data_IF_864602032819
#
_entry.id   IF_864602032819
#
_cell.length_a   1.000
_cell.length_b   1.000
_cell.length_c   1.000
_cell.angle_alpha   90.00
_cell.angle_beta   90.00
_cell.angle_gamma   90.00
#
_symmetry.space_group_name_H-M   'P 1'
#
loop_
_entity.id
_entity.type
_entity.pdbx_description
1 polymer ?
#
# COMPACT_ATOMS: atom_id res chain seq x y z
N UNK A 1 3.07 8.05 5.16
CA UNK A 1 2.91 9.71 4.43
C UNK A 1 1.54 10.48 4.09
N UNK A 2 1.61 11.03 4.35
CA UNK A 2 0.23 12.15 4.43
C UNK A 2 -0.20 12.55 2.89
N UNK A 3 -1.71 12.46 2.96
CA UNK A 3 -2.10 12.74 1.55
C UNK A 3 -2.34 13.54 1.29
N UNK A 4 -2.23 14.91 2.06
CA UNK A 4 -2.37 16.14 1.85
C UNK A 4 -1.19 16.77 1.45
N UNK A 5 -0.01 16.04 1.62
CA UNK A 5 2.01 16.00 1.03
C UNK A 5 1.44 15.28 -0.82
N UNK A 6 1.40 14.58 -0.64
CA UNK A 6 0.54 14.06 -1.81
C UNK A 6 0.29 14.56 -2.95
N UNK A 7 -1.23 15.19 -2.79
CA UNK A 7 -1.78 16.18 -3.69
C UNK A 7 -0.89 17.23 -3.75
N UNK A 8 -0.17 17.95 -3.00
CA UNK A 8 0.74 18.70 -3.19
C UNK A 8 1.99 18.68 -3.96
N UNK A 9 2.31 17.13 -3.95
CA UNK A 9 3.36 17.04 -4.69
C UNK A 9 2.65 17.02 -6.32
N UNK A 10 1.42 16.38 -6.51
CA UNK A 10 1.19 15.92 -7.72
C UNK A 10 0.84 17.41 -8.45
N UNK A 11 0.46 18.36 -7.77
CA UNK A 11 0.28 19.63 -8.38
C UNK A 11 1.74 20.32 -8.68
N UNK A 12 2.82 20.23 -8.09
CA UNK A 12 3.98 20.45 -8.04
C UNK A 12 4.55 19.82 -9.52
N UNK A 13 4.12 18.63 -9.55
CA UNK A 13 4.73 17.49 -10.82
C UNK A 13 3.83 18.14 -12.07
N UNK A 14 2.39 18.34 -11.89
CA UNK A 14 1.86 19.30 -13.22
C UNK A 14 2.53 20.48 -13.38
N UNK A 15 3.62 20.90 -13.21
CA UNK A 15 4.21 22.22 -12.89
C UNK A 15 3.45 23.77 -12.57
N UNK A 16 2.45 23.34 -11.65
CA UNK A 16 1.68 24.42 -10.71
C UNK A 16 2.23 24.44 -9.84
N UNK A 17 1.56 25.65 -9.18
CA UNK A 17 1.85 26.15 -7.82
C UNK A 17 0.99 26.02 -6.73
N UNK A 18 1.16 24.71 -5.82
CA UNK A 18 0.26 24.15 -4.91
C UNK A 18 -0.76 25.77 -4.47
N UNK A 19 -0.10 26.32 -3.85
CA UNK A 19 -0.89 27.66 -2.71
C UNK A 19 -1.79 28.14 -3.79
N UNK A 20 -1.43 28.41 -5.65
CA UNK A 20 -2.41 29.14 -5.92
C UNK A 20 -3.27 28.27 -6.30
N UNK A 21 -3.66 26.97 -6.06
CA UNK A 21 -4.66 25.63 -6.79
C UNK A 21 -5.83 25.92 -5.74
N UNK A 22 -7.35 25.70 -6.04
CA UNK A 22 -7.98 25.95 -5.25
C UNK A 22 -8.31 23.93 -4.15
N UNK A 23 -7.86 23.76 -3.07
CA UNK A 23 -7.97 22.12 -2.85
C UNK A 23 -9.35 22.58 -1.54
N UNK A 24 -10.20 21.28 -1.43
CA UNK A 24 -11.52 21.73 -0.67
C UNK A 24 -11.37 19.75 -0.33
N UNK A 25 -11.07 20.08 1.09
CA UNK A 25 -11.63 18.79 2.14
C UNK A 25 -12.68 18.83 2.47
N UNK A 26 -13.30 17.40 1.50
CA UNK A 26 -14.59 17.02 1.36
C UNK A 26 -15.07 16.04 2.42
N UNK A 27 -14.23 15.51 3.68
CA UNK A 27 -14.34 14.81 4.31
C UNK A 27 -14.04 13.61 4.29
N UNK A 28 -14.32 12.81 5.06
CA UNK A 28 -13.88 11.06 5.21
C UNK A 28 -15.62 10.67 4.67
N UNK A 29 -15.28 9.47 3.73
CA UNK A 29 -16.98 8.84 3.06
C UNK A 29 -17.23 7.62 3.96
N UNK A 30 -18.25 7.37 3.90
CA UNK A 30 -18.93 5.96 4.80
C UNK A 30 -17.63 4.92 4.34
N UNK A 31 -17.22 4.35 5.38
CA UNK A 31 -16.41 2.74 5.65
C UNK A 31 -14.51 3.18 4.97
N UNK A 32 -14.45 5.02 4.77
CA UNK A 32 -13.06 4.81 4.86
C UNK A 32 -12.35 5.54 6.01
N UNK A 33 -10.67 4.68 5.74
CA UNK A 33 -9.82 4.97 7.01
C UNK A 33 -8.76 5.84 6.95
N UNK A 34 -8.42 6.60 8.42
CA UNK A 34 -7.70 7.52 7.99
C UNK A 34 -6.18 7.34 7.86
N UNK A 35 -6.16 5.80 8.55
CA UNK A 35 -4.90 5.19 8.42
C UNK A 35 -5.09 3.56 7.56
N UNK A 36 -3.74 2.88 7.03
CA UNK A 36 -3.85 2.02 6.64
C UNK A 36 -2.48 1.71 7.50
N UNK A 37 -2.82 -0.26 7.64
CA UNK A 37 -1.86 -0.91 8.56
C UNK A 37 -1.64 -2.33 7.55
N UNK A 38 -0.44 -2.84 6.94
CA UNK A 38 0.28 -3.58 6.02
C UNK A 38 -0.29 -4.75 6.73
N UNK A 39 -0.52 -5.45 7.80
CA UNK A 39 -0.96 -6.60 8.39
C UNK A 39 -2.11 -6.08 9.56
N UNK A 40 -2.74 -7.23 9.84
CA UNK A 40 -3.72 -6.97 11.06
C UNK A 40 -2.94 -7.86 12.16
N UNK A 41 -3.58 -7.95 13.63
CA UNK A 41 -2.98 -8.06 14.30
C UNK A 41 -3.21 -9.83 14.38
N UNK A 42 -3.99 -10.57 14.02
CA UNK A 42 -4.52 -11.44 13.73
C UNK A 42 -3.57 -12.52 12.57
N UNK A 43 -2.75 -11.88 12.14
CA UNK A 43 -2.33 -12.66 11.13
C UNK A 43 -0.51 -12.71 11.62
N UNK A 44 -0.23 -14.57 10.93
CA UNK A 44 1.13 -14.56 11.09
C UNK A 44 2.09 -13.98 10.05
N UNK A 45 3.48 -13.28 10.57
CA UNK A 45 3.93 -12.44 9.59
C UNK A 45 5.45 -13.38 9.58
N UNK A 46 5.90 -13.59 8.58
CA UNK A 46 7.19 -14.44 8.00
C UNK A 46 8.38 -13.23 7.46
N UNK A 47 9.54 -13.48 8.13
CA UNK A 47 10.65 -12.83 6.86
C UNK A 47 11.06 -13.47 5.56
N UNK A 48 10.86 -12.34 4.46
CA UNK A 48 11.69 -13.53 3.54
C UNK A 48 12.69 -13.36 3.40
N UNK A 49 14.00 -13.75 1.97
CA UNK A 49 15.04 -13.55 1.57
C UNK A 49 15.24 -12.00 1.47
N UNK A 50 14.56 -10.99 0.99
CA UNK A 50 14.75 -9.64 0.81
C UNK A 50 14.14 -9.07 2.34
N UNK A 51 15.53 -8.28 2.62
CA UNK A 51 15.32 -8.20 4.71
C UNK A 51 14.23 -7.06 4.31
N UNK A 52 13.82 -6.30 3.70
CA UNK A 52 12.51 -5.48 4.03
C UNK A 52 11.33 -6.13 3.38
N UNK A 53 11.31 -7.63 2.95
CA UNK A 53 9.81 -7.88 2.17
C UNK A 53 9.63 -8.92 3.84
N UNK A 54 8.16 -8.97 3.97
CA UNK A 54 7.67 -9.21 4.65
C UNK A 54 6.22 -10.22 3.94
N UNK A 55 6.00 -12.07 4.21
CA UNK A 55 4.86 -12.34 4.05
C UNK A 55 3.59 -12.92 5.24
N UNK A 56 2.39 -12.27 5.09
CA UNK A 56 1.41 -12.87 5.72
C UNK A 56 1.45 -14.15 5.59
N UNK A 57 1.33 -15.50 6.38
CA UNK A 57 1.04 -16.85 6.34
C UNK A 57 -1.01 -16.67 5.87
N UNK A 58 -1.62 -16.40 5.48
CA UNK A 58 -3.07 -17.13 5.31
C UNK A 58 -3.39 -18.90 5.60
N UNK A 59 -4.44 -19.14 5.69
CA UNK A 59 -5.17 -20.34 5.68
C UNK A 59 -5.30 -20.82 3.99
N UNK A 60 -5.57 -21.99 3.49
CA UNK A 60 -5.86 -22.18 2.22
C UNK A 60 -7.18 -21.59 2.18
N UNK A 61 -7.42 -21.76 1.07
CA UNK A 61 -9.02 -21.00 0.43
C UNK A 61 -9.74 -22.14 0.66
N UNK A 62 -11.18 -22.10 1.27
CA UNK A 62 -12.33 -22.87 0.63
C UNK A 62 -12.13 -23.60 -0.15
N UNK A 63 -12.65 -24.87 0.02
CA UNK A 63 -12.44 -25.77 -1.28
C UNK A 63 -13.65 -25.61 -2.40
N UNK A 64 -14.87 -24.87 -1.63
CA UNK A 64 -15.66 -24.90 -2.81
C UNK A 64 -15.90 -23.11 -3.20
N UNK A 65 -14.45 -22.85 -3.03
CA UNK A 65 -14.22 -21.09 -2.99
C UNK A 65 -14.74 -20.93 -4.77
N UNK A 66 -14.35 -21.23 -5.69
CA UNK A 66 -14.32 -21.80 -7.45
C UNK A 66 -15.79 -22.01 -7.52
N UNK A 67 -16.60 -22.74 -6.98
CA UNK A 67 -18.11 -22.78 -7.20
C UNK A 67 -18.77 -21.69 -6.56
N UNK A 68 -18.26 -20.74 -5.37
CA UNK A 68 -19.04 -19.89 -4.59
C UNK A 68 -18.67 -18.46 -5.72
N UNK A 69 -17.59 -18.30 -6.37
CA UNK A 69 -17.07 -17.35 -7.59
C UNK A 69 -17.94 -17.59 -9.10
N UNK A 70 -18.36 -18.51 -9.29
CA UNK A 70 -18.80 -19.04 -10.45
C UNK A 70 -20.24 -18.47 -10.17
N UNK A 71 -20.76 -18.82 -9.27
CA UNK A 71 -22.34 -18.11 -8.27
C UNK A 71 -22.44 -16.94 -8.83
N UNK A 72 -21.74 -16.04 -7.99
CA UNK A 72 -21.51 -14.53 -7.88
C UNK A 72 -21.32 -14.06 -10.15
N UNK A 73 -19.96 -14.66 -10.37
CA UNK A 73 -20.56 -14.14 -11.83
C UNK A 73 -21.51 -14.49 -12.74
N UNK A 74 -22.15 -15.58 -12.53
CA UNK A 74 -23.69 -15.89 -13.05
C UNK A 74 -24.67 -14.45 -12.90
N UNK A 75 -24.36 -14.46 -11.40
CA UNK A 75 -25.35 -13.35 -11.08
C UNK A 75 -24.76 -11.73 -11.78
N UNK A 76 -23.66 -11.96 -11.76
CA UNK A 76 -23.09 -10.79 -11.97
C UNK A 76 -23.33 -10.06 -13.91
N UNK A 77 -24.10 -11.03 -14.49
CA UNK A 77 -24.74 -11.10 -15.92
C UNK A 77 -26.05 -10.61 -15.88
N UNK A 78 -26.64 -10.17 -14.80
CA UNK A 78 -28.03 -9.70 -14.68
C UNK A 78 -28.37 -8.10 -13.80
N UNK A 79 -29.43 -7.46 -14.15
CA UNK A 79 -29.54 -6.42 -13.52
C UNK A 79 -29.80 -6.55 -11.92
N UNK A 80 -29.78 -7.42 -11.23
CA UNK A 80 -30.07 -7.93 -9.86
C UNK A 80 -28.80 -7.40 -8.98
N UNK A 81 -28.05 -6.52 -9.17
CA UNK A 81 -27.54 -5.47 -8.40
C UNK A 81 -27.76 -5.57 -6.74
N UNK A 82 -28.55 -5.88 -6.43
CA UNK A 82 -29.05 -6.18 -4.98
C UNK A 82 -28.97 -7.53 -4.14
N UNK A 83 -29.25 -8.31 -4.76
CA UNK A 83 -29.04 -9.76 -4.45
C UNK A 83 -27.35 -10.19 -5.07
N UNK A 84 -26.96 -9.52 -5.96
CA UNK A 84 -25.39 -9.87 -5.86
C UNK A 84 -24.88 -9.32 -4.96
N UNK A 85 -24.93 -8.15 -4.31
CA UNK A 85 -24.23 -7.35 -2.71
C UNK A 85 -24.73 -8.00 -1.95
N UNK A 86 -25.75 -8.47 -1.49
CA UNK A 86 -26.24 -9.42 0.06
C UNK A 86 -25.29 -10.95 -0.70
N UNK A 87 -25.28 -11.59 -1.45
CA UNK A 87 -24.66 -12.88 -1.68
C UNK A 87 -23.15 -12.71 -1.59
N UNK A 88 -22.50 -11.69 -2.36
CA UNK A 88 -21.11 -11.40 -2.14
C UNK A 88 -20.79 -11.01 -0.30
N UNK A 89 -21.92 -10.05 0.47
CA UNK A 89 -21.24 -9.90 1.59
C UNK A 89 -21.86 -11.24 2.59
N UNK A 90 -22.58 -11.88 2.25
CA UNK A 90 -23.10 -13.04 3.20
C UNK A 90 -21.22 -14.15 3.15
N UNK A 91 -20.50 -14.12 1.87
CA UNK A 91 -19.26 -15.31 2.01
C UNK A 91 -18.44 -13.88 2.70
N UNK A 92 -18.21 -13.22 2.55
CA UNK A 92 -17.24 -12.49 3.73
C UNK A 92 -17.61 -12.50 4.80
N UNK A 93 -18.68 -12.55 5.41
CA UNK A 93 -18.97 -12.49 7.11
C UNK A 93 -19.45 -14.31 7.43
N UNK A 94 -19.46 -15.11 6.11
CA UNK A 94 -19.40 -16.46 6.97
C UNK A 94 -18.17 -16.93 7.22
N UNK A 95 -16.75 -15.74 6.99
CA UNK A 95 -15.35 -16.18 7.58
C UNK A 95 -14.95 -15.55 8.51
N UNK A 96 -15.84 -14.44 8.88
CA UNK A 96 -15.23 -13.29 9.60
C UNK A 96 -15.14 -13.90 11.36
N UNK A 97 -14.05 -14.33 11.92
CA UNK A 97 -13.94 -14.37 13.35
C UNK A 97 -14.93 -13.34 14.25
N UNK A 98 -15.68 -13.44 15.23
CA UNK A 98 -16.40 -12.81 15.73
C UNK A 98 -15.32 -11.22 16.71
N UNK A 99 -14.58 -11.02 16.44
CA UNK A 99 -14.44 -10.00 16.83
C UNK A 99 -13.31 -8.71 15.98
N UNK A 100 -13.63 -7.81 16.44
CA UNK A 100 -12.74 -6.31 15.91
C UNK A 100 -13.85 -4.97 16.01
N UNK A 101 -14.79 -5.26 16.08
CA UNK A 101 -15.12 -3.86 16.58
C UNK A 101 -15.30 -3.08 18.21
N UNK A 102 -14.18 -2.94 18.41
CA UNK A 102 -13.94 -2.51 20.19
C UNK A 102 -12.70 -0.96 19.22
N UNK A 103 -13.84 0.31 19.74
CA UNK A 103 -13.06 1.32 19.66
C UNK A 103 -10.98 1.50 20.01
N UNK A 104 -10.18 1.58 19.40
CA UNK A 104 -9.11 2.65 19.65
C UNK A 104 -9.26 4.14 20.16
N UNK A 105 -9.48 4.09 21.53
CA UNK A 105 -9.23 4.53 22.24
C UNK A 105 -8.05 4.01 22.98
N UNK A 106 -7.01 5.16 23.06
CA UNK A 106 -5.75 5.01 22.99
C UNK A 106 -4.88 3.60 23.57
N UNK A 107 -3.78 3.37 23.34
CA UNK A 107 -3.23 2.32 24.22
C UNK A 107 -2.07 2.47 22.99
N UNK A 108 -0.79 2.66 24.02
CA UNK A 108 0.67 2.71 23.56
C UNK A 108 1.55 1.76 23.14
N UNK A 109 2.13 1.86 22.12
CA UNK A 109 3.40 1.14 21.86
C UNK A 109 3.65 -0.57 22.36
N UNK A 110 3.57 -1.39 21.32
CA UNK A 110 3.96 -2.61 21.12
C UNK A 110 4.97 -2.39 20.45
N UNK A 111 6.38 -2.48 20.45
CA UNK A 111 7.47 -2.52 19.66
C UNK A 111 8.07 -3.26 18.35
N UNK A 112 7.88 -2.96 17.60
CA UNK A 112 8.19 -3.47 16.14
C UNK A 112 9.67 -4.50 16.30
N UNK A 113 10.71 -5.39 15.77
CA UNK A 113 11.25 -5.63 15.73
C UNK A 113 12.50 -4.29 15.78
N UNK A 114 13.37 -5.00 16.93
CA UNK A 114 14.16 -3.90 16.85
C UNK A 114 14.60 -3.16 15.92
N UNK A 115 15.26 -2.01 15.73
CA UNK A 115 15.80 -1.15 14.68
C UNK A 115 17.44 -1.17 14.97
N UNK A 116 18.41 -2.28 14.04
CA UNK A 116 19.79 -2.27 13.66
C UNK A 116 20.00 -1.19 13.65
N UNK A 117 20.72 -0.30 14.16
CA UNK A 117 21.73 0.72 14.46
C UNK A 117 22.88 0.31 12.93
N UNK A 118 22.84 1.41 12.55
CA UNK A 118 24.14 1.15 11.69
C UNK A 118 24.02 0.65 10.15
N UNK A 119 22.91 1.52 9.33
CA UNK A 119 23.00 1.36 7.94
C UNK A 119 23.86 3.15 7.56
N UNK A 120 25.46 3.33 7.89
CA UNK A 120 25.90 4.29 7.11
C UNK A 120 25.37 4.71 5.86
N UNK A 121 24.99 6.39 5.32
CA UNK A 121 24.59 6.39 4.15
C UNK A 121 25.91 6.04 3.46
N UNK A 122 25.50 6.09 2.13
CA UNK A 122 26.70 5.78 0.80
C UNK A 122 27.17 7.10 0.44
N UNK A 123 28.67 6.75 0.61
CA UNK A 123 29.60 7.78 0.46
C UNK A 123 28.98 8.33 -0.79
N UNK A 124 28.71 9.56 -1.09
CA UNK A 124 28.57 10.25 -2.53
C UNK A 124 29.50 11.43 -2.39
N UNK A 125 30.81 10.80 -2.70
CA UNK A 125 32.29 11.71 -3.44
C UNK A 125 31.47 11.96 -4.77
N UNK A 126 31.57 13.43 -5.23
CA UNK A 126 31.36 13.49 -7.16
C UNK A 126 32.46 12.71 -7.63
N UNK A 127 32.09 11.80 -8.34
CA UNK A 127 32.64 11.23 -9.73
C UNK A 127 33.15 12.50 -10.24
N UNK A 128 34.85 13.27 -10.59
CA UNK A 128 34.84 14.17 -10.94
C UNK A 128 35.43 13.89 -12.66
N UNK A 129 34.77 14.88 -13.61
CA UNK A 129 34.47 15.03 -14.88
C UNK A 129 36.14 14.83 -15.50
N UNK A 130 35.80 13.60 -16.05
CA UNK A 130 37.32 13.23 -16.91
C UNK A 130 37.02 14.77 -18.51
N UNK A 131 38.05 15.41 -18.61
CA UNK A 131 38.09 16.37 -19.52
C UNK A 131 38.63 15.36 -21.16
N UNK A 132 37.35 16.07 -21.93
CA UNK A 132 37.24 15.68 -23.53
C UNK A 132 38.54 16.81 -24.00
N UNK A 133 38.49 16.33 -24.91
CA UNK A 133 39.27 16.70 -26.87
C UNK A 133 40.50 17.51 -26.70
N UNK A 134 41.20 16.90 -27.43
CA UNK A 134 42.50 17.18 -28.11
C UNK A 134 43.81 16.25 -28.59
N UNK A 135 43.33 15.70 -30.23
CA UNK A 135 44.32 15.27 -30.75
C UNK A 135 45.24 16.52 -31.20
N UNK A 136 46.77 16.34 -31.49
CA UNK A 136 46.54 16.54 -32.59
C UNK A 136 47.98 15.27 -33.62
N UNK A 137 47.81 14.84 -34.84
CA UNK A 137 48.40 14.81 -35.70
C UNK A 137 50.16 14.56 -35.68
N UNK A 138 50.37 13.53 -37.00
CA UNK A 138 51.74 13.36 -37.34
C UNK A 138 52.83 13.18 -37.09
N UNK A 139 53.94 12.32 -37.74
CA UNK A 139 55.17 11.82 -37.89
C UNK A 139 55.19 10.51 -37.49
N UNK A 140 55.81 9.88 -38.22
CA UNK A 140 56.37 9.68 -39.24
C UNK A 140 56.27 8.55 -39.80
#
# INVERSE_FOLDING_TARGET
>A
IRIVDLARDLVRLAGRDPDGQPTEVIGLRPGEKLHEELFYDAEVIERTRSSKVFRAIAPPPPADLRERVLGLLAMATGEDEPSLGRKLLAYVQEDAPADGREGTEGREGTEGPERTEGLEPPDTTPRDQAPRSGEPAVVS
#
